data_IF_580210859949
#
_entry.id   IF_580210859949
#
_cell.length_a   1.000
_cell.length_b   1.000
_cell.length_c   1.000
_cell.angle_alpha   90.00
_cell.angle_beta   90.00
_cell.angle_gamma   90.00
#
_symmetry.space_group_name_H-M   'P 1'
#
loop_
_entity.id
_entity.type
_entity.pdbx_description
1 polymer ?
#
# COMPACT_ATOMS: atom_id res chain seq x y z
N UNK A 1 -0.61 6.16 -8.00
CA UNK A 1 -0.18 5.40 -6.50
C UNK A 1 -1.64 5.02 -5.71
N UNK A 2 -1.75 3.76 -5.40
CA UNK A 2 -3.40 3.54 -5.18
C UNK A 2 -2.71 3.44 -3.26
N UNK A 3 -3.60 3.60 -2.23
CA UNK A 3 -3.57 4.16 -1.03
C UNK A 3 -5.23 3.61 -0.56
N UNK A 4 -4.54 2.69 0.53
CA UNK A 4 -6.14 1.66 1.00
C UNK A 4 -5.54 1.91 2.75
N UNK A 5 -6.23 2.78 3.17
CA UNK A 5 -6.11 3.20 4.72
C UNK A 5 -7.26 3.32 5.29
N UNK A 6 -8.12 2.58 6.42
CA UNK A 6 -9.32 2.73 6.74
C UNK A 6 -9.74 3.61 7.73
N UNK A 7 -8.07 4.50 8.20
CA UNK A 7 -8.69 5.54 9.60
C UNK A 7 -8.13 6.25 8.68
N UNK A 8 -9.17 7.43 8.99
CA UNK A 8 -8.79 8.71 8.14
C UNK A 8 -7.68 9.44 8.54
N UNK A 9 -6.77 9.57 9.62
CA UNK A 9 -6.37 10.29 10.16
C UNK A 9 -4.86 9.84 9.68
N UNK A 10 -4.64 8.55 9.69
CA UNK A 10 -3.10 8.05 9.27
C UNK A 10 -3.54 7.75 7.52
N UNK A 11 -4.53 7.54 7.06
CA UNK A 11 -4.84 7.66 6.02
C UNK A 11 -4.09 9.23 4.91
N UNK A 12 -4.46 10.35 5.98
CA UNK A 12 -4.13 11.93 5.54
C UNK A 12 -2.95 11.96 5.38
N UNK A 13 -2.36 11.51 6.65
CA UNK A 13 -0.79 11.19 6.96
C UNK A 13 0.08 10.57 5.80
N UNK A 14 -0.34 9.64 5.01
CA UNK A 14 0.40 8.69 4.05
C UNK A 14 0.20 9.62 2.41
N UNK A 15 -0.88 9.93 2.80
CA UNK A 15 -1.44 10.49 1.26
C UNK A 15 -0.06 11.91 1.12
N UNK A 16 0.02 12.80 2.60
CA UNK A 16 0.71 13.86 2.17
C UNK A 16 2.09 13.40 2.18
N UNK A 17 2.38 11.90 2.67
CA UNK A 17 3.77 11.54 2.40
C UNK A 17 4.09 11.00 0.93
N UNK A 18 3.32 10.41 0.56
CA UNK A 18 3.49 10.54 -1.43
C UNK A 18 3.10 10.99 -2.46
N UNK A 19 2.48 12.21 -1.57
CA UNK A 19 2.66 13.53 -2.88
C UNK A 19 3.52 13.95 -2.57
N UNK A 20 4.28 14.14 -1.33
CA UNK A 20 5.55 15.03 -0.81
C UNK A 20 6.49 14.42 -1.83
N UNK A 21 6.24 12.82 -2.27
CA UNK A 21 7.69 12.14 -2.65
C UNK A 21 7.14 12.14 -4.48
N UNK A 22 5.76 13.27 -4.77
CA UNK A 22 5.75 12.96 -6.38
C UNK A 22 4.79 12.29 -6.65
N UNK A 23 4.28 11.38 -5.75
CA UNK A 23 3.05 10.50 -6.12
C UNK A 23 1.91 10.99 -6.04
N UNK A 24 1.03 10.79 -7.49
CA UNK A 24 -0.11 11.16 -7.24
C UNK A 24 -0.84 10.08 -7.15
N UNK A 25 -2.24 10.29 -6.29
CA UNK A 25 -2.42 9.36 -4.52
C UNK A 25 -4.22 8.79 -5.77
N UNK A 26 -4.40 8.03 -6.30
CA UNK A 26 -5.56 7.01 -6.11
C UNK A 26 -6.21 6.43 -4.77
N UNK A 27 -7.50 7.17 -4.36
CA UNK A 27 -8.10 6.95 -2.85
C UNK A 27 -7.33 8.14 -2.03
N UNK A 28 -7.58 8.26 -1.02
CA UNK A 28 -7.69 6.62 -0.30
C UNK A 28 -9.16 6.25 0.11
N UNK A 29 -9.25 5.10 0.09
CA UNK A 29 -10.20 3.71 -0.02
C UNK A 29 -9.88 3.22 1.38
N UNK A 30 -10.98 3.39 2.28
CA UNK A 30 -10.61 2.83 3.46
C UNK A 30 -11.75 0.82 3.84
N UNK A 31 -12.63 0.74 2.86
CA UNK A 31 -13.08 -1.13 2.52
C UNK A 31 -12.08 -1.77 1.95
N UNK A 32 -12.54 -2.98 2.08
CA UNK A 32 -11.79 -4.18 1.21
C UNK A 32 -12.38 -3.92 -0.21
N UNK A 33 -13.63 -3.95 -0.25
CA UNK A 33 -14.35 -3.81 -1.31
C UNK A 33 -14.11 -2.79 -2.48
N UNK A 34 -13.71 -1.46 -2.05
CA UNK A 34 -13.46 -0.53 -2.71
C UNK A 34 -12.04 -0.89 -3.37
N UNK A 35 -10.92 -1.42 -2.26
CA UNK A 35 -9.92 -1.54 -2.57
C UNK A 35 -9.59 -2.52 -3.74
N UNK A 36 -10.33 -3.62 -3.74
CA UNK A 36 -10.26 -4.77 -4.62
C UNK A 36 -10.87 -4.21 -5.93
N UNK A 37 -12.20 -2.80 -6.23
CA UNK A 37 -12.08 -2.55 -7.28
C UNK A 37 -11.16 -1.99 -7.99
N UNK A 38 -10.68 -1.07 -7.59
CA UNK A 38 -9.52 0.22 -7.56
C UNK A 38 -8.74 -1.00 -8.33
N UNK A 39 -7.98 -2.07 -7.63
CA UNK A 39 -6.83 -2.74 -7.62
C UNK A 39 -7.00 -3.51 -8.89
N UNK A 40 -8.57 -3.67 -9.26
CA UNK A 40 -8.49 -4.32 -10.39
C UNK A 40 -9.03 -3.85 -12.03
N UNK A 41 -9.60 -2.33 -12.12
CA UNK A 41 -9.49 -1.38 -12.82
C UNK A 41 -8.56 -0.29 -13.38
N UNK A 42 -8.23 0.21 -12.41
CA UNK A 42 -7.41 1.68 -12.47
C UNK A 42 -6.42 1.39 -12.78
N UNK A 43 -5.19 2.47 -13.95
CA UNK A 43 -4.26 2.68 -14.15
C UNK A 43 -3.23 2.98 -13.12
N UNK A 44 -2.23 2.06 -12.51
CA UNK A 44 -1.50 2.32 -11.29
C UNK A 44 -0.28 2.06 -11.28
N UNK A 45 0.80 2.72 -11.04
CA UNK A 45 2.00 2.84 -10.40
C UNK A 45 2.22 1.45 -9.96
N UNK A 46 2.03 1.77 -8.66
CA UNK A 46 1.89 1.36 -7.58
C UNK A 46 1.12 0.91 -6.14
N UNK A 47 0.83 0.32 -5.05
CA UNK A 47 0.31 0.62 -3.74
C UNK A 47 0.90 0.78 -2.23
N UNK A 48 -0.09 1.24 -1.89
CA UNK A 48 -0.03 0.92 -0.04
C UNK A 48 -0.91 0.41 0.50
N UNK A 49 -0.81 -0.34 1.22
CA UNK A 49 -2.13 -1.68 1.69
C UNK A 49 -2.08 -1.36 3.28
N UNK A 50 -2.96 -0.91 4.05
CA UNK A 50 -3.12 -1.16 5.32
C UNK A 50 -3.45 -2.84 5.56
N UNK A 51 -3.14 -3.37 6.33
CA UNK A 51 -2.92 -4.98 6.48
C UNK A 51 -4.69 -5.57 6.79
N UNK A 52 -4.99 -4.37 7.77
CA UNK A 52 -5.98 -5.02 8.20
C UNK A 52 -7.28 -3.41 8.19
N UNK A 53 -8.20 -3.80 7.60
CA UNK A 53 -9.50 -2.73 7.32
C UNK A 53 -10.51 -3.25 8.01
N UNK A 54 -10.26 -2.49 9.43
CA UNK A 54 -11.57 -2.90 10.05
C UNK A 54 -12.10 -4.30 10.42
N UNK A 55 -11.10 -5.13 10.61
CA UNK A 55 -11.30 -6.50 10.37
C UNK A 55 -11.15 -7.47 9.26
N UNK A 56 -11.09 -6.26 8.62
CA UNK A 56 -10.55 -7.55 7.43
C UNK A 56 -9.33 -7.02 6.52
N UNK A 57 -9.04 -8.70 6.29
CA UNK A 57 -7.52 -8.56 5.49
C UNK A 57 -7.65 -8.02 4.19
N UNK A 58 -6.58 -7.13 3.92
CA UNK A 58 -6.57 -6.88 2.62
C UNK A 58 -6.00 -7.42 1.77
N UNK A 59 -5.67 -8.73 1.91
CA UNK A 59 -5.36 -10.21 0.80
C UNK A 59 -5.47 -10.11 -0.16
N UNK A 60 -6.52 -9.88 -0.70
CA UNK A 60 -7.58 -10.13 -1.42
C UNK A 60 -7.31 -9.24 -2.71
N UNK A 61 -7.68 -7.91 -2.19
CA UNK A 61 -6.87 -6.63 -3.28
C UNK A 61 -5.25 -6.55 -3.52
N UNK A 62 -4.49 -7.18 -2.42
CA UNK A 62 -3.12 -7.41 -3.04
C UNK A 62 -3.02 -8.43 -4.04
N UNK A 63 -4.12 -10.02 -3.97
CA UNK A 63 -3.80 -10.53 -5.29
C UNK A 63 -3.97 -9.79 -6.72
N UNK A 64 -4.99 -9.25 -6.91
CA UNK A 64 -5.50 -8.72 -7.79
C UNK A 64 -4.30 -7.67 -8.06
N UNK A 65 -3.57 -6.70 -7.35
CA UNK A 65 -2.27 -6.36 -7.77
C UNK A 65 -1.30 -7.30 -8.14
N UNK A 66 -0.84 -8.06 -7.49
CA UNK A 66 0.56 -9.14 -7.93
C UNK A 66 -0.19 -9.62 -9.12
N UNK A 67 -1.73 -10.04 -9.59
CA UNK A 67 -1.93 -10.88 -10.80
C UNK A 67 -1.66 -9.89 -11.85
N UNK A 68 -1.68 -8.44 -11.66
CA UNK A 68 -1.49 -7.48 -12.64
C UNK A 68 -0.12 -6.85 -12.95
N UNK A 69 0.87 -7.36 -11.61
CA UNK A 69 2.66 -6.89 -11.89
C UNK A 69 2.63 -5.82 -11.11
N UNK A 70 1.90 -5.36 -10.34
CA UNK A 70 1.73 -4.08 -9.99
C UNK A 70 2.37 -4.09 -8.82
N UNK A 71 3.58 -3.50 -8.07
CA UNK A 71 4.53 -3.93 -7.38
C UNK A 71 3.69 -2.67 -5.70
N UNK A 72 3.51 -3.24 -4.90
CA UNK A 72 3.25 -2.88 -3.38
C UNK A 72 3.91 -2.86 -2.05
N UNK A 73 3.31 -2.05 -1.63
CA UNK A 73 3.71 -2.17 -0.17
C UNK A 73 2.92 -2.21 0.91
N UNK A 74 3.42 -3.75 2.32
CA UNK A 74 2.32 -3.53 2.92
C UNK A 74 2.33 -2.27 4.20
N UNK A 75 1.15 -2.02 5.16
CA UNK A 75 1.29 -1.14 6.28
C UNK A 75 0.72 -1.72 6.70
N UNK A 76 1.49 -2.32 8.10
CA UNK A 76 1.58 -2.76 9.20
C UNK A 76 1.34 -2.13 10.69
N UNK A 77 0.22 -2.68 11.01
CA UNK A 77 0.12 -1.81 12.76
C UNK A 77 0.46 -2.83 13.51
N UNK A 78 0.51 -2.43 15.47
CA UNK A 78 0.64 -2.39 16.13
C UNK A 78 -0.03 -4.41 16.58
N UNK A 79 0.83 -5.48 16.56
CA UNK A 79 0.65 -6.50 16.77
C UNK A 79 0.14 -7.54 15.20
N UNK A 80 0.62 -6.65 14.24
CA UNK A 80 0.38 -7.43 12.81
C UNK A 80 2.05 -7.58 12.23
N UNK A 81 2.62 -8.15 13.30
CA UNK A 81 4.25 -8.36 12.46
C UNK A 81 4.47 -9.48 11.43
N UNK A 82 3.13 -10.35 11.73
CA UNK A 82 3.37 -11.70 11.09
C UNK A 82 2.36 -11.17 10.10
N UNK A 83 2.98 -11.41 8.76
CA UNK A 83 2.06 -11.97 7.21
C UNK A 83 1.91 -13.50 7.12
N UNK A 84 1.05 -13.98 6.21
CA UNK A 84 0.97 -14.92 5.74
C UNK A 84 2.23 -15.39 4.88
N UNK A 85 2.33 -16.39 4.87
CA UNK A 85 3.79 -17.17 3.99
C UNK A 85 3.93 -16.56 2.71
N UNK A 86 2.51 -16.67 1.93
CA UNK A 86 2.81 -16.18 0.45
C UNK A 86 3.19 -14.55 0.29
N UNK A 87 3.16 -13.67 1.55
CA UNK A 87 3.28 -12.03 1.64
C UNK A 87 4.98 -11.62 2.25
N UNK A 88 5.25 -12.76 2.95
CA UNK A 88 6.45 -12.46 3.65
C UNK A 88 7.35 -12.22 3.08
N UNK A 89 7.85 -12.04 2.06
CA UNK A 89 8.95 -11.23 1.27
C UNK A 89 8.21 -10.13 0.44
N UNK A 90 7.01 -9.31 0.84
CA UNK A 90 6.35 -8.32 0.09
C UNK A 90 7.54 -7.10 1.25
N UNK A 91 7.26 -6.29 0.59
CA UNK A 91 7.98 -5.09 1.43
C UNK A 91 6.71 -4.25 2.35
N UNK A 92 7.70 -4.22 3.37
CA UNK A 92 6.25 -3.21 3.89
C UNK A 92 6.88 -2.49 5.58
N UNK A 93 6.26 -1.46 5.47
CA UNK A 93 6.91 -0.82 6.98
C UNK A 93 5.29 -0.91 7.83
N UNK A 94 6.58 -0.58 9.59
CA UNK A 94 5.41 -0.84 10.35
C UNK A 94 4.90 0.98 11.15
N UNK A 95 3.46 0.79 10.94
CA UNK A 95 3.00 2.47 11.24
C UNK A 95 2.98 2.69 12.81
N UNK A 96 3.48 3.60 13.07
CA UNK A 96 3.77 4.90 12.57
C UNK A 96 5.41 4.83 11.76
N UNK A 97 5.28 5.69 10.59
CA UNK A 97 6.15 5.59 9.78
C UNK A 97 6.61 7.09 9.09
N UNK A 98 7.73 7.75 9.00
CA UNK A 98 8.54 8.79 8.55
C UNK A 98 8.28 8.74 7.02
N UNK A 99 8.50 9.91 6.36
CA UNK A 99 8.70 10.61 5.33
C UNK A 99 10.24 9.14 4.74
N UNK A 100 10.91 9.89 5.04
CA UNK A 100 12.34 8.96 5.14
C UNK A 100 12.20 7.30 4.43
N UNK A 101 11.49 6.82 5.68
CA UNK A 101 11.27 5.21 4.97
C UNK A 101 10.29 5.13 4.39
N UNK A 102 9.69 5.41 3.95
CA UNK A 102 8.20 5.81 2.94
C UNK A 102 9.49 5.89 1.38
N UNK A 103 10.46 7.00 1.84
CA UNK A 103 10.94 7.48 0.58
C UNK A 103 11.93 5.99 -0.16
N UNK A 104 12.96 5.94 0.83
CA UNK A 104 13.46 4.57 0.73
C UNK A 104 12.78 3.38 0.16
N UNK A 105 11.65 2.84 0.84
CA UNK A 105 10.79 1.90 0.04
C UNK A 105 10.45 2.13 -1.31
N UNK A 106 9.89 3.03 -1.32
CA UNK A 106 9.39 3.69 -2.88
C UNK A 106 10.38 3.14 -3.75
N UNK A 107 11.83 4.12 -3.56
CA UNK A 107 13.10 3.79 -4.33
C UNK A 107 13.35 2.29 -4.61
N UNK A 108 13.14 1.62 -3.23
CA UNK A 108 13.68 0.07 -3.86
C UNK A 108 12.76 -0.69 -4.38
N UNK A 109 11.37 -0.53 -4.25
CA UNK A 109 10.61 -1.07 -4.88
C UNK A 109 10.47 -0.45 -6.76
N UNK A 110 10.84 0.61 -6.95
CA UNK A 110 10.89 1.25 -8.08
C UNK A 110 11.73 0.32 -8.27
N UNK A 111 12.63 0.18 -8.07
CA UNK A 111 13.94 -0.45 -8.74
C UNK A 111 13.59 -1.65 -9.35
N UNK A 112 13.21 -2.17 -8.66
CA UNK A 112 12.95 -3.68 -8.54
C UNK A 112 11.52 -3.86 -9.49
N UNK A 113 11.06 -3.14 -9.92
CA UNK A 113 9.47 -3.35 -10.50
C UNK A 113 9.56 -2.02 -11.64
N UNK A 114 10.95 -1.44 -12.38
CA UNK A 114 10.49 -0.60 -12.65
C UNK A 114 9.97 0.00 -12.55
N UNK A 115 9.21 0.79 -11.61
CA UNK A 115 8.20 1.59 -11.17
C UNK A 115 8.67 3.32 -10.86
N UNK A 116 7.86 4.01 -11.59
CA UNK A 116 7.95 5.46 -11.07
C UNK A 116 7.67 6.42 -10.40
N UNK A 117 8.02 6.74 -9.49
CA UNK A 117 6.80 8.14 -8.95
C UNK A 117 6.81 9.23 -9.00
#
# INVERSE_FOLDING_TARGET
>A
MLLVEDQMIVAMQIEDMLRAAGCEVVGPVGTLQAAIALAHKEALDAAVLDVNLDGEKVYPAAEELQARGIPFIFATGYGESTLPEQWRDQPRLSKPFGHRELQQLLRSVGSRSHFRA
#
